data_IF_067692158591
#
_entry.id   IF_067692158591
#
_cell.length_a   1.000
_cell.length_b   1.000
_cell.length_c   1.000
_cell.angle_alpha   90.00
_cell.angle_beta   90.00
_cell.angle_gamma   90.00
#
_symmetry.space_group_name_H-M   'P 1'
#
loop_
_entity.id
_entity.type
_entity.pdbx_description
1 polymer ?
#
# COMPACT_ATOMS: atom_id res chain seq x y z
N UNK A 1 45.05 -41.14 -3.51
CA UNK A 1 44.84 -39.41 -3.96
C UNK A 1 43.71 -39.59 -4.19
N UNK A 2 43.26 -38.65 -3.02
CA UNK A 2 41.98 -38.62 -2.84
C UNK A 2 41.08 -36.75 -3.09
N UNK A 3 40.70 -36.71 -3.87
CA UNK A 3 40.27 -34.99 -4.11
C UNK A 3 38.50 -35.22 -3.35
N UNK A 4 38.65 -34.91 -2.55
CA UNK A 4 37.35 -33.88 -2.00
C UNK A 4 36.59 -33.44 -2.48
N UNK A 5 35.78 -32.61 -3.99
CA UNK A 5 34.66 -31.89 -3.92
C UNK A 5 33.98 -31.44 -3.08
N UNK A 6 34.01 -30.55 -2.16
CA UNK A 6 33.15 -30.37 -1.10
C UNK A 6 31.83 -28.92 -1.40
N UNK A 7 30.66 -29.71 -2.01
CA UNK A 7 29.76 -29.11 -2.30
C UNK A 7 29.27 -28.31 -1.51
N UNK A 8 29.53 -26.46 -0.92
CA UNK A 8 28.78 -25.92 -0.59
C UNK A 8 27.56 -25.83 -0.84
N UNK A 9 26.32 -26.75 -0.45
CA UNK A 9 25.01 -26.25 -0.22
C UNK A 9 24.31 -24.82 0.31
N UNK A 10 24.35 -24.11 -0.11
CA UNK A 10 23.36 -23.00 -0.35
C UNK A 10 22.03 -22.96 0.12
N UNK A 11 22.01 -23.22 1.49
CA UNK A 11 20.64 -23.32 2.59
C UNK A 11 20.02 -21.99 1.96
N UNK A 12 18.95 -22.36 0.74
CA UNK A 12 17.78 -21.32 0.64
C UNK A 12 16.69 -21.29 1.58
N UNK A 13 17.19 -20.58 3.27
CA UNK A 13 16.46 -19.96 3.85
C UNK A 13 15.14 -19.46 3.42
N UNK A 14 14.14 -20.45 3.27
CA UNK A 14 12.59 -19.60 3.21
C UNK A 14 12.41 -18.84 3.81
N UNK A 15 11.70 -18.02 3.90
CA UNK A 15 11.07 -17.30 5.05
C UNK A 15 9.71 -17.85 5.31
N UNK A 16 9.83 -18.85 5.84
CA UNK A 16 8.19 -19.22 6.81
C UNK A 16 7.75 -18.51 7.81
N UNK A 17 7.38 -17.06 7.58
CA UNK A 17 6.61 -17.11 8.69
C UNK A 17 5.61 -15.85 7.86
N UNK A 18 4.25 -16.32 7.67
CA UNK A 18 3.21 -15.20 7.55
C UNK A 18 3.30 -14.33 8.74
N UNK A 19 3.87 -13.18 9.09
CA UNK A 19 3.83 -12.35 9.84
C UNK A 19 1.93 -11.68 9.74
N UNK A 20 1.61 -12.19 10.44
CA UNK A 20 0.17 -11.22 10.31
C UNK A 20 0.02 -10.90 11.77
N UNK A 21 -0.16 -9.70 12.28
CA UNK A 21 0.02 -9.02 12.87
C UNK A 21 -0.95 -7.70 12.56
N UNK A 22 -1.94 -7.83 13.83
CA UNK A 22 -2.49 -6.36 13.98
C UNK A 22 -2.31 -5.97 15.44
N UNK A 23 -1.85 -4.55 15.39
CA UNK A 23 -1.22 -3.60 16.31
C UNK A 23 -2.23 -2.43 16.19
N UNK A 24 -2.19 -2.56 17.75
CA UNK A 24 -2.85 -1.12 18.33
C UNK A 24 -2.18 0.20 18.36
N UNK A 25 -2.68 1.67 18.02
CA UNK A 25 -1.69 2.44 18.09
C UNK A 25 -2.38 2.97 18.93
N UNK A 26 -3.15 3.02 19.76
CA UNK A 26 -3.84 4.04 20.45
C UNK A 26 -5.17 5.20 19.82
N UNK A 27 -6.26 5.27 20.95
CA UNK A 27 -7.26 6.26 20.26
C UNK A 27 -8.12 5.51 19.53
N UNK A 28 -8.39 3.99 19.32
CA UNK A 28 -8.74 3.26 18.36
C UNK A 28 -8.45 3.02 17.11
N UNK A 29 -7.28 4.05 17.01
CA UNK A 29 -6.78 3.19 15.96
C UNK A 29 -5.42 2.25 15.32
N UNK A 30 -5.58 1.19 14.38
CA UNK A 30 -5.04 0.03 14.33
C UNK A 30 -3.99 0.10 13.00
N UNK A 31 -2.99 -0.95 12.69
CA UNK A 31 -2.59 -1.35 11.43
C UNK A 31 -2.79 -3.03 11.67
N UNK A 32 -3.23 -3.69 10.44
CA UNK A 32 -3.30 -4.61 10.30
C UNK A 32 -2.17 -5.31 8.93
N UNK A 33 -1.01 -5.90 9.36
CA UNK A 33 0.16 -6.03 8.05
C UNK A 33 -0.17 -7.70 8.35
N UNK A 34 -0.55 -7.90 6.89
CA UNK A 34 -0.08 -9.71 6.67
C UNK A 34 0.75 -9.50 5.17
N UNK A 35 1.85 -10.29 5.59
CA UNK A 35 2.99 -10.58 4.46
C UNK A 35 2.78 -11.76 3.54
N UNK A 36 3.24 -11.44 2.24
CA UNK A 36 2.53 -12.35 1.25
C UNK A 36 1.12 -12.42 1.17
N UNK A 37 0.19 -12.06 1.60
CA UNK A 37 -1.40 -11.91 1.18
C UNK A 37 -1.28 -11.71 0.14
N UNK A 38 -0.69 -11.04 -0.96
CA UNK A 38 -0.92 -11.84 -2.60
C UNK A 38 -0.02 -12.88 -2.83
N UNK A 39 -0.24 -13.72 -3.30
CA UNK A 39 0.48 -14.74 -3.97
C UNK A 39 0.93 -15.01 -5.46
N UNK A 40 2.07 -14.88 -5.78
CA UNK A 40 2.17 -14.33 -7.47
C UNK A 40 1.93 -12.90 -7.35
N UNK A 41 1.33 -12.39 -8.63
CA UNK A 41 1.31 -11.10 -9.18
C UNK A 41 2.37 -10.23 -9.59
N UNK A 42 3.01 -10.90 -10.07
CA UNK A 42 4.51 -10.14 -11.22
C UNK A 42 3.68 -9.95 -12.78
N UNK A 43 3.16 -10.83 -12.92
CA UNK A 43 2.09 -10.58 -13.84
C UNK A 43 1.04 -9.68 -13.92
N UNK A 44 0.47 -9.48 -12.69
CA UNK A 44 -0.27 -8.25 -12.49
C UNK A 44 0.14 -6.88 -12.22
N UNK A 45 1.53 -7.21 -11.94
CA UNK A 45 2.31 -5.49 -12.03
C UNK A 45 2.54 -5.15 -13.40
N UNK A 46 3.25 -6.30 -13.96
CA UNK A 46 3.59 -5.79 -15.57
C UNK A 46 2.27 -5.39 -16.24
N UNK A 47 1.16 -6.36 -16.07
CA UNK A 47 -0.44 -5.53 -16.68
C UNK A 47 -0.88 -4.61 -16.31
N UNK A 48 -0.50 -4.24 -14.63
CA UNK A 48 -0.76 -2.71 -14.73
C UNK A 48 0.27 -1.72 -14.95
N UNK A 49 1.40 -1.95 -15.06
CA UNK A 49 2.70 -1.04 -15.57
C UNK A 49 2.37 -0.63 -17.28
N UNK A 50 1.31 -1.44 -17.65
CA UNK A 50 1.35 -1.80 -19.12
C UNK A 50 -0.11 -0.93 -19.70
N UNK A 51 -1.27 -0.92 -18.89
CA UNK A 51 -2.48 -1.27 -19.63
C UNK A 51 -2.84 0.26 -18.80
N UNK A 52 -2.83 0.30 -17.42
CA UNK A 52 -3.73 1.59 -16.37
C UNK A 52 -3.16 2.86 -17.20
N UNK A 53 -3.81 3.98 -17.43
CA UNK A 53 -3.77 5.12 -17.95
C UNK A 53 -2.82 5.98 -16.51
N UNK A 54 -2.28 6.01 -16.53
CA UNK A 54 -1.39 6.87 -15.73
C UNK A 54 -1.34 8.29 -15.44
N UNK A 55 -1.71 8.98 -14.46
CA UNK A 55 -1.57 10.34 -14.66
C UNK A 55 -0.28 11.39 -13.39
N UNK A 56 0.10 12.23 -13.87
CA UNK A 56 0.98 12.87 -13.25
C UNK A 56 -0.13 14.13 -12.67
N UNK A 57 -0.07 13.47 -11.27
CA UNK A 57 -1.05 14.76 -10.68
C UNK A 57 -0.05 16.29 -10.11
N UNK A 58 -0.75 17.50 -10.39
CA UNK A 58 -0.18 18.39 -10.09
C UNK A 58 -0.86 18.73 -8.69
N UNK A 59 0.20 19.35 -7.65
CA UNK A 59 -0.86 20.17 -6.56
C UNK A 59 0.21 21.14 -6.37
N UNK A 60 -0.97 22.29 -5.62
CA UNK A 60 -0.71 23.62 -5.32
C UNK A 60 0.14 23.11 -4.01
N UNK A 61 1.41 23.67 -3.70
CA UNK A 61 1.99 23.57 -2.33
C UNK A 61 2.57 25.00 -2.37
N UNK A 62 1.97 25.96 -1.03
CA UNK A 62 2.79 27.53 -1.39
C UNK A 62 1.76 28.11 -2.42
N UNK A 63 2.91 29.05 -2.63
CA UNK A 63 2.60 29.53 -4.32
C UNK A 63 3.52 29.00 -5.45
N UNK A 64 3.70 27.86 -5.57
CA UNK A 64 3.98 26.85 -6.51
C UNK A 64 3.09 25.52 -6.58
N UNK A 65 3.09 25.26 -8.25
CA UNK A 65 2.47 24.28 -8.26
C UNK A 65 3.93 23.28 -8.65
N UNK A 66 3.43 21.96 -8.19
CA UNK A 66 4.62 20.88 -7.83
C UNK A 66 4.12 20.15 -8.35
N UNK A 67 5.21 19.37 -8.99
CA UNK A 67 4.58 17.71 -9.61
C UNK A 67 4.85 16.85 -8.42
N UNK A 68 3.77 16.12 -8.19
CA UNK A 68 3.54 14.77 -7.19
C UNK A 68 4.14 13.74 -8.09
N UNK A 69 5.77 13.43 -7.02
CA UNK A 69 6.52 12.25 -7.96
C UNK A 69 6.23 10.68 -7.48
N UNK A 70 4.93 10.50 -7.80
CA UNK A 70 4.32 9.07 -8.80
C UNK A 70 3.25 9.57 -9.62
N UNK A 71 2.81 8.65 -10.27
CA UNK A 71 1.84 8.54 -11.20
C UNK A 71 0.30 7.99 -10.35
N UNK A 72 -0.63 8.08 -10.79
CA UNK A 72 -1.75 7.91 -10.07
C UNK A 72 -2.77 7.44 -10.79
N UNK A 73 -3.90 6.82 -10.56
CA UNK A 73 -5.23 6.09 -11.23
C UNK A 73 -5.87 6.17 -10.48
N UNK A 74 -7.11 6.53 -10.34
CA UNK A 74 -8.59 6.07 -8.99
C UNK A 74 -8.94 5.28 -10.60
N UNK A 75 -10.21 4.28 -9.35
CA UNK A 75 -11.15 3.64 -9.64
C UNK A 75 -12.38 3.38 -9.03
N UNK A 76 -13.79 3.83 -9.29
CA UNK A 76 -14.97 3.07 -8.58
C UNK A 76 -15.48 2.14 -9.29
N UNK A 77 -14.99 1.10 -8.28
CA UNK A 77 -15.57 -0.80 -8.64
C UNK A 77 -17.38 -0.63 -8.29
N UNK A 78 -17.81 0.35 -8.29
CA UNK A 78 -19.10 0.07 -8.11
C UNK A 78 -19.51 0.09 -9.98
N UNK A 79 -19.06 1.23 -9.76
CA UNK A 79 -19.62 1.72 -11.35
C UNK A 79 -18.85 1.32 -12.86
N UNK A 80 -17.68 0.82 -12.07
CA UNK A 80 -16.75 0.52 -13.76
C UNK A 80 -16.38 -0.57 -13.66
N UNK A 81 -15.45 -1.17 -14.51
CA UNK A 81 -14.51 -2.43 -14.46
C UNK A 81 -13.33 -1.67 -14.21
N UNK A 82 -12.69 -2.92 -13.24
CA UNK A 82 -11.35 -2.66 -12.70
C UNK A 82 -10.64 -2.30 -13.98
N UNK A 83 -9.24 -2.29 -13.91
CA UNK A 83 -7.94 -2.28 -14.96
C UNK A 83 -7.43 -3.63 -15.28
N UNK A 84 -7.65 -4.30 -14.22
CA UNK A 84 -7.23 -6.08 -14.06
C UNK A 84 -8.50 -6.72 -13.25
N UNK A 85 -8.85 -8.03 -13.44
CA UNK A 85 -9.75 -8.90 -12.82
C UNK A 85 -9.38 -8.75 -11.29
N UNK A 86 -8.11 -9.02 -11.25
CA UNK A 86 -7.35 -9.46 -9.60
C UNK A 86 -7.98 -8.20 -8.62
N UNK A 87 -7.89 -7.33 -9.37
CA UNK A 87 -8.26 -6.41 -8.41
C UNK A 87 -9.80 -6.59 -7.74
N UNK A 88 -10.76 -6.67 -8.23
CA UNK A 88 -12.24 -7.41 -8.20
C UNK A 88 -11.83 -8.47 -7.09
N UNK A 89 -11.04 -9.35 -7.46
CA UNK A 89 -10.59 -10.74 -6.71
C UNK A 89 -10.24 -9.88 -5.31
N UNK A 90 -9.43 -9.25 -4.99
CA UNK A 90 -8.63 -8.61 -3.87
C UNK A 90 -9.71 -7.68 -3.36
N UNK A 91 -10.97 -6.83 -3.72
CA UNK A 91 -11.43 -6.15 -3.08
C UNK A 91 -12.77 -7.50 -2.47
N UNK A 92 -13.41 -8.20 -3.31
CA UNK A 92 -13.93 -8.97 -2.44
C UNK A 92 -13.24 -9.97 -1.10
N UNK A 93 -12.40 -10.07 -1.57
CA UNK A 93 -11.35 -11.22 -0.29
C UNK A 93 -11.35 -9.81 0.85
N UNK A 94 -10.92 -8.91 0.94
CA UNK A 94 -10.98 -7.96 1.74
C UNK A 94 -12.14 -7.43 2.09
N UNK A 95 -12.99 -7.32 1.62
CA UNK A 95 -14.74 -7.71 2.37
C UNK A 95 -15.00 -8.62 2.78
N UNK A 96 -14.69 -9.51 2.31
CA UNK A 96 -14.96 -10.67 3.21
C UNK A 96 -14.35 -11.05 4.95
N UNK A 97 -12.80 -10.14 4.29
CA UNK A 97 -12.13 -10.47 5.83
C UNK A 97 -12.34 -8.63 6.86
N UNK A 98 -12.33 -7.69 6.32
CA UNK A 98 -13.06 -6.95 7.34
C UNK A 98 -14.16 -6.08 6.61
N UNK A 99 -15.35 -6.25 5.82
CA UNK A 99 -16.22 -5.56 6.02
C UNK A 99 -17.25 -5.53 7.31
N UNK A 100 -17.35 -6.82 8.06
CA UNK A 100 -17.59 -6.54 9.31
C UNK A 100 -17.65 -5.97 10.26
N UNK A 101 -16.09 -5.76 9.94
CA UNK A 101 -15.15 -4.80 11.61
C UNK A 101 -15.15 -3.23 10.84
N UNK A 102 -15.20 -2.98 9.40
CA UNK A 102 -15.57 -1.69 8.79
C UNK A 102 -17.09 -1.28 8.76
N UNK A 103 -18.07 -2.17 8.86
CA UNK A 103 -19.56 -2.00 8.86
C UNK A 103 -19.65 -1.59 7.50
N UNK A 104 -19.09 -1.49 6.46
CA UNK A 104 -19.33 -1.15 5.01
C UNK A 104 -18.49 -2.24 3.97
N UNK A 105 -18.59 -2.06 2.66
CA UNK A 105 -17.71 -2.37 1.91
C UNK A 105 -16.75 -1.46 1.22
N UNK A 106 -15.83 -1.95 1.12
CA UNK A 106 -14.10 -1.55 0.12
C UNK A 106 -14.95 -1.16 -1.46
N UNK A 107 -14.93 0.17 -2.01
CA UNK A 107 -15.64 0.51 -3.30
C UNK A 107 -14.88 1.04 -3.98
N UNK A 108 -13.66 1.85 -3.75
CA UNK A 108 -13.12 2.25 -4.79
C UNK A 108 -11.24 1.67 -4.72
N UNK A 109 -10.80 1.82 -5.77
CA UNK A 109 -9.30 1.57 -5.82
C UNK A 109 -8.33 2.55 -6.45
N UNK A 110 -7.89 3.26 -5.38
CA UNK A 110 -6.98 3.91 -5.88
C UNK A 110 -5.31 3.77 -6.28
N UNK A 111 -4.48 3.92 -7.18
CA UNK A 111 -3.11 3.00 -8.20
C UNK A 111 -2.35 4.44 -7.74
N UNK A 112 -1.31 3.83 -6.89
CA UNK A 112 -0.22 4.46 -7.41
C UNK A 112 1.23 4.66 -7.65
N UNK A 113 1.98 4.63 -8.50
CA UNK A 113 3.09 4.01 -9.59
C UNK A 113 4.44 4.77 -8.95
N UNK A 114 4.82 4.48 -8.73
CA UNK A 114 6.73 4.59 -7.85
C UNK A 114 7.42 4.22 -8.96
N UNK A 115 7.81 4.94 -9.69
CA UNK A 115 8.90 4.09 -11.26
C UNK A 115 10.03 4.02 -10.09
N UNK A 116 10.53 4.51 -9.63
CA UNK A 116 11.74 4.35 -8.68
C UNK A 116 11.81 4.75 -7.18
N UNK A 117 12.94 5.19 -6.52
CA UNK A 117 13.63 5.93 -5.26
C UNK A 117 13.31 6.81 -5.52
N UNK A 118 13.28 8.08 -6.13
CA UNK A 118 13.28 9.40 -6.23
C UNK A 118 11.55 9.72 -6.52
N UNK A 119 10.58 8.85 -6.66
CA UNK A 119 8.66 8.75 -6.31
C UNK A 119 8.69 8.96 -4.79
N UNK A 120 7.67 9.12 -4.27
CA UNK A 120 7.42 9.45 -3.12
C UNK A 120 6.33 10.15 -2.92
N UNK A 121 5.49 10.09 -1.85
CA UNK A 121 4.73 10.79 -1.28
C UNK A 121 4.62 10.81 0.44
N UNK A 122 4.38 12.36 0.07
CA UNK A 122 4.88 13.31 1.77
C UNK A 122 3.65 12.73 2.56
N UNK A 123 3.96 13.62 4.04
CA UNK A 123 3.15 13.11 5.30
C UNK A 123 1.72 13.05 4.88
N UNK A 124 0.55 12.77 4.93
CA UNK A 124 -0.64 12.72 5.14
C UNK A 124 -1.62 11.49 5.28
N UNK A 125 -2.73 12.71 5.89
CA UNK A 125 -3.86 11.38 5.63
C UNK A 125 -5.08 10.99 4.95
N UNK A 126 -5.45 10.15 4.24
CA UNK A 126 -6.53 10.29 3.53
C UNK A 126 -7.65 10.81 4.32
N UNK A 127 -7.63 12.03 4.79
CA UNK A 127 -9.10 12.87 5.13
C UNK A 127 -9.66 13.73 4.00
N UNK A 128 -9.75 13.34 2.85
CA UNK A 128 -10.63 14.03 2.28
C UNK A 128 -11.75 13.05 2.24
N UNK A 129 -12.64 13.58 2.27
CA UNK A 129 -14.51 13.54 2.55
C UNK A 129 -14.26 12.49 4.18
N UNK A 130 -15.24 11.37 4.22
CA UNK A 130 -15.73 11.14 5.41
C UNK A 130 -14.18 10.70 6.34
N UNK A 131 -13.15 10.06 5.90
CA UNK A 131 -12.06 9.89 6.71
C UNK A 131 -11.39 10.87 7.47
N UNK A 132 -12.28 12.36 7.26
CA UNK A 132 -12.16 13.64 8.14
C UNK A 132 -12.37 13.20 9.26
N UNK A 133 -13.34 12.97 9.48
CA UNK A 133 -14.55 13.07 10.77
C UNK A 133 -14.84 11.48 10.97
N UNK A 134 -15.20 10.78 10.56
CA UNK A 134 -15.56 9.28 11.22
C UNK A 134 -14.20 8.33 11.07
N UNK A 135 -14.44 7.21 11.61
CA UNK A 135 -13.55 5.94 11.62
C UNK A 135 -13.66 5.14 10.62
N UNK A 136 -12.23 4.69 9.82
CA UNK A 136 -12.19 4.22 8.05
C UNK A 136 -11.17 3.08 8.02
N UNK A 137 -11.81 2.35 7.26
CA UNK A 137 -10.11 1.53 6.84
C UNK A 137 -9.62 2.06 5.60
N UNK A 138 -8.29 1.63 5.09
CA UNK A 138 -7.92 2.17 4.00
C UNK A 138 -7.14 0.26 3.52
N UNK A 139 -7.26 0.03 2.66
CA UNK A 139 -6.30 -0.98 2.53
C UNK A 139 -5.37 -1.26 1.12
N UNK A 140 -4.01 -1.21 2.16
CA UNK A 140 -2.49 -1.30 0.93
C UNK A 140 -2.12 -2.62 0.51
N UNK A 141 -2.52 -2.85 -1.22
CA UNK A 141 -1.57 -4.33 -1.31
C UNK A 141 -0.82 -3.42 -2.03
N UNK A 142 0.75 -3.67 -1.83
CA UNK A 142 2.17 -3.48 -2.78
C UNK A 142 2.38 -4.53 -3.59
N UNK A 143 2.83 -3.99 -5.10
CA UNK A 143 3.81 -4.77 -6.14
C UNK A 143 4.50 -4.19 -6.34
N UNK A 144 5.49 -5.12 -6.33
CA UNK A 144 7.23 -4.89 -7.22
C UNK A 144 7.78 -4.11 -6.00
N UNK A 145 9.19 -3.72 -6.39
CA UNK A 145 9.67 -3.18 -5.16
C UNK A 145 9.94 -3.11 -3.86
N UNK A 146 9.90 -3.63 -2.53
CA UNK A 146 10.07 -3.04 -1.24
C UNK A 146 10.43 -1.57 -1.50
N UNK A 147 9.39 -0.57 -0.45
CA UNK A 147 9.11 0.47 -0.25
C UNK A 147 8.61 0.87 0.99
N UNK A 148 9.70 1.04 1.96
CA UNK A 148 9.07 1.99 3.22
C UNK A 148 8.00 2.81 3.32
N UNK A 149 6.97 2.12 4.24
CA UNK A 149 5.78 3.06 4.27
C UNK A 149 6.00 3.25 5.59
N UNK A 150 6.05 4.81 6.02
CA UNK A 150 6.67 5.10 7.28
C UNK A 150 4.78 6.05 7.67
N UNK A 151 4.41 5.55 8.86
CA UNK A 151 2.97 5.76 9.55
C UNK A 151 3.72 6.76 10.81
N UNK A 152 3.16 7.81 11.39
CA UNK A 152 3.52 8.67 12.65
C UNK A 152 1.89 9.51 13.48
N UNK A 153 2.10 9.42 14.63
CA UNK A 153 1.02 10.37 14.93
C UNK A 153 1.11 12.21 14.45
N UNK A 154 -0.41 12.07 14.15
CA UNK A 154 -0.35 13.75 13.51
C UNK A 154 0.13 14.67 14.89
N UNK A 155 0.90 15.56 14.30
CA UNK A 155 1.69 17.20 14.99
C UNK A 155 2.33 16.75 15.65
N UNK A 156 4.08 15.41 15.39
CA UNK A 156 4.75 14.72 15.41
C UNK A 156 4.91 13.93 16.68
N UNK A 157 5.64 13.22 16.46
CA UNK A 157 6.08 12.03 17.23
C UNK A 157 7.15 10.61 16.19
N UNK A 158 7.75 10.12 17.06
CA UNK A 158 8.35 8.93 16.02
C UNK A 158 7.85 8.39 14.88
N UNK A 159 8.42 7.90 14.06
CA UNK A 159 7.40 7.14 12.91
C UNK A 159 7.98 5.74 13.21
N UNK A 160 6.86 4.73 12.92
CA UNK A 160 7.01 3.67 12.75
C UNK A 160 7.52 3.56 11.42
N UNK A 161 8.22 2.46 10.80
CA UNK A 161 8.81 2.36 9.29
C UNK A 161 8.42 0.80 9.60
N UNK A 162 7.64 0.55 7.97
CA UNK A 162 7.30 -0.80 7.61
C UNK A 162 7.67 -1.00 5.98
N UNK A 163 8.66 -1.77 6.00
CA UNK A 163 9.04 -2.22 4.79
C UNK A 163 7.47 -2.78 4.29
N UNK A 164 7.43 -2.34 2.77
CA UNK A 164 6.05 -3.00 2.27
C UNK A 164 6.64 -3.95 1.16
N UNK A 165 6.88 -5.17 0.97
CA UNK A 165 7.02 -6.23 -0.14
C UNK A 165 6.05 -6.25 -0.75
N UNK A 166 6.53 -6.88 -2.13
CA UNK A 166 5.50 -7.38 -2.81
C UNK A 166 4.78 -8.54 -2.61
N UNK A 167 3.59 -8.40 -2.78
CA UNK A 167 2.25 -9.21 -2.24
C UNK A 167 2.02 -8.91 -0.31
N UNK A 168 2.49 -7.69 0.03
CA UNK A 168 2.22 -7.24 1.22
C UNK A 168 0.99 -6.75 1.46
N UNK A 169 -0.09 -7.13 2.36
CA UNK A 169 -1.33 -6.11 2.29
C UNK A 169 -0.87 -5.27 3.91
N UNK A 170 -0.93 -4.09 3.95
CA UNK A 170 -1.17 -3.33 4.98
C UNK A 170 -2.52 -2.81 4.84
N UNK A 171 -3.45 -3.04 6.03
CA UNK A 171 -4.52 -2.51 6.38
C UNK A 171 -4.08 -1.23 7.38
N UNK A 172 -4.66 -0.08 7.44
CA UNK A 172 -4.73 1.21 8.47
C UNK A 172 -6.64 1.00 8.90
N UNK A 173 -6.96 1.06 9.83
CA UNK A 173 -8.02 1.24 10.69
C UNK A 173 -8.33 2.01 12.10
N UNK A 174 -9.84 1.88 12.19
CA UNK A 174 -9.90 3.23 13.28
C UNK A 174 -10.04 4.19 13.12
N UNK A 175 -9.62 5.20 14.05
CA UNK A 175 -9.39 6.57 13.81
C UNK A 175 -8.14 6.84 12.92
N UNK A 176 -6.96 5.77 12.33
CA UNK A 176 -6.11 6.05 12.15
C UNK A 176 -5.71 7.32 10.81
N UNK A 177 -7.00 7.30 10.17
CA UNK A 177 -7.00 8.65 8.90
C UNK A 177 -6.68 9.91 9.85
N UNK A 178 -7.26 9.80 10.86
CA UNK A 178 -8.10 11.34 11.77
C UNK A 178 -6.53 11.74 12.87
N UNK A 179 -6.02 10.45 13.27
CA UNK A 179 -5.01 10.76 13.86
C UNK A 179 -3.37 10.58 13.60
N UNK A 180 -3.09 9.48 12.35
CA UNK A 180 -1.91 9.37 12.01
C UNK A 180 -2.05 9.83 10.78
N UNK A 181 -0.89 10.05 10.16
CA UNK A 181 0.15 10.49 8.55
C UNK A 181 0.79 9.52 8.49
N UNK A 182 0.85 9.19 7.27
CA UNK A 182 1.39 8.30 6.82
C UNK A 182 2.44 8.74 5.66
N UNK A 183 3.50 8.34 4.67
CA UNK A 183 4.10 8.32 3.93
C UNK A 183 4.98 7.09 3.34
N UNK A 184 5.11 7.52 2.01
CA UNK A 184 6.32 6.93 1.28
C UNK A 184 7.45 7.82 0.60
N UNK A 185 8.33 7.92 1.69
CA UNK A 185 9.87 8.72 1.73
C UNK A 185 10.74 8.35 0.49
N UNK A 186 11.42 9.22 -0.13
CA UNK A 186 12.53 8.75 -1.11
C UNK A 186 13.35 8.01 -0.69
N UNK A 187 13.99 7.44 -1.44
CA UNK A 187 15.32 6.40 -1.25
C UNK A 187 16.43 6.73 -2.39
N UNK A 188 17.82 6.95 -2.09
CA UNK A 188 18.83 6.75 -2.95
C UNK A 188 19.04 5.01 -2.74
N UNK A 189 18.92 4.84 -2.47
CA UNK A 189 18.83 3.35 -2.75
C UNK A 189 18.30 2.80 -4.08
N UNK A 190 19.21 1.78 -5.05
CA UNK A 190 18.56 1.71 -6.18
C UNK A 190 17.32 0.47 -6.00
N UNK A 191 16.20 0.92 -6.61
CA UNK A 191 14.91 0.25 -6.50
C UNK A 191 14.02 0.75 -7.78
N UNK A 192 13.19 -0.97 -8.00
CA UNK A 192 12.95 -0.97 -8.86
C UNK A 192 11.32 -0.47 -9.36
N UNK A 193 10.40 -0.83 -10.04
CA UNK A 193 8.93 -0.01 -10.18
C UNK A 193 8.14 -0.80 -8.95
N UNK A 194 7.28 0.36 -8.24
CA UNK A 194 6.45 -0.15 -7.36
C UNK A 194 5.39 -0.02 -7.40
N UNK A 195 3.71 -0.47 -7.51
CA UNK A 195 2.35 -0.28 -7.81
C UNK A 195 2.04 -0.43 -6.26
N UNK A 196 1.30 0.50 -5.54
CA UNK A 196 0.65 0.51 -4.42
C UNK A 196 -1.08 0.84 -4.95
N UNK A 197 -1.89 -0.51 -4.41
CA UNK A 197 -3.08 -0.24 -4.79
C UNK A 197 -4.20 0.16 -3.46
N UNK A 198 -4.68 1.04 -2.72
CA UNK A 198 -5.36 0.94 -2.02
C UNK A 198 -6.60 1.07 -2.27
N UNK A 199 -7.56 0.45 -1.34
CA UNK A 199 -8.50 -0.20 -1.28
C UNK A 199 -9.78 0.95 -0.43
N UNK A 200 -10.58 1.54 -0.46
CA UNK A 200 -11.06 2.64 0.16
C UNK A 200 -12.83 2.15 0.14
N UNK A 201 -13.88 2.68 1.34
CA UNK A 201 -14.98 2.49 1.38
C UNK A 201 -15.23 3.75 0.68
N UNK A 202 -17.03 4.05 0.66
CA UNK A 202 -17.58 5.49 -0.53
C UNK A 202 -16.46 6.57 0.40
N UNK A 203 -16.12 7.66 -0.42
CA UNK A 203 -15.59 9.06 0.10
C UNK A 203 -14.81 9.27 1.09
N UNK A 204 -14.06 8.21 1.07
CA UNK A 204 -12.49 8.18 1.49
C UNK A 204 -11.61 8.61 0.41
N UNK A 205 -11.21 9.57 0.51
CA UNK A 205 -9.83 9.57 -0.59
C UNK A 205 -8.45 10.52 0.36
#
# INVERSE_FOLDING_TARGET
MCDKLGGVAIAVQGALFEHNERRQLGDGAFIDIRSGWLTGGVELLDALLSTVPWRAERRQMYDRVVDVPRLVSFHDLTIEDPPHPQLARMRRRLNDIYGGVLGEPFTTAGLCYYRDGSDSVAWHGDTIGRGSTEDTMVAIVSLGATRVFALRPRGRGPSLRLPLAHGDLLVMGGSCQRTFEHAVPKTSAPTGPRVSIQFRPRDVR
#
